data_IF_688256721505
#
_entry.id   IF_688256721505
#
_cell.length_a   1.000
_cell.length_b   1.000
_cell.length_c   1.000
_cell.angle_alpha   90.00
_cell.angle_beta   90.00
_cell.angle_gamma   90.00
#
_symmetry.space_group_name_H-M   'P 1'
#
loop_
_entity.id
_entity.type
_entity.pdbx_description
1 polymer ?
#
# COMPACT_ATOMS: atom_id res chain seq x y z
N UNK A 1 15.44 44.49 -46.77
CA UNK A 1 15.28 43.53 -48.01
C UNK A 1 15.02 42.40 -47.68
N UNK A 2 13.38 42.38 -48.53
CA UNK A 2 12.54 40.81 -48.15
C UNK A 2 13.07 40.01 -48.65
N UNK A 3 13.03 38.41 -48.15
CA UNK A 3 13.16 37.29 -49.22
C UNK A 3 11.47 36.56 -49.08
N UNK A 4 11.89 35.40 -50.09
CA UNK A 4 10.92 34.68 -50.14
C UNK A 4 9.62 35.74 -50.81
N UNK A 5 8.26 34.76 -50.86
CA UNK A 5 7.12 35.02 -50.66
C UNK A 5 7.02 36.90 -50.94
N UNK A 6 7.19 37.02 -49.63
CA UNK A 6 6.76 38.78 -49.12
C UNK A 6 7.69 39.51 -50.43
N UNK A 7 9.19 39.23 -51.00
CA UNK A 7 9.74 39.88 -51.46
C UNK A 7 9.13 39.66 -53.28
N UNK A 8 8.87 38.39 -53.39
CA UNK A 8 8.42 38.33 -54.46
C UNK A 8 6.89 39.24 -54.65
N UNK A 9 5.91 39.27 -53.65
CA UNK A 9 4.79 40.20 -53.96
C UNK A 9 5.65 41.22 -54.02
N UNK A 10 6.55 42.27 -52.83
CA UNK A 10 7.12 43.74 -53.39
C UNK A 10 7.58 43.87 -54.67
N UNK A 11 8.07 42.66 -54.96
CA UNK A 11 8.73 42.95 -56.79
C UNK A 11 7.71 42.66 -57.89
N UNK A 12 6.79 42.62 -57.37
CA UNK A 12 5.55 42.31 -58.81
C UNK A 12 5.10 41.16 -59.39
N UNK A 13 6.32 40.22 -58.92
CA UNK A 13 6.11 38.84 -59.35
C UNK A 13 4.85 38.03 -58.88
N UNK A 14 4.06 38.44 -58.23
CA UNK A 14 2.99 37.58 -57.64
C UNK A 14 2.10 38.48 -57.53
N UNK A 15 0.77 38.31 -57.46
CA UNK A 15 -0.41 39.37 -57.07
C UNK A 15 -0.81 39.08 -55.60
N UNK A 16 -0.68 37.69 -55.26
CA UNK A 16 -1.15 37.43 -54.15
C UNK A 16 -0.54 36.18 -53.43
N UNK A 17 -0.87 36.07 -52.19
CA UNK A 17 -0.13 35.06 -51.37
C UNK A 17 -1.24 34.16 -50.68
N UNK A 18 -2.13 33.25 -51.43
CA UNK A 18 -2.98 32.34 -50.50
C UNK A 18 -2.72 31.28 -49.83
N UNK A 19 -1.63 31.43 -48.74
CA UNK A 19 -1.44 30.07 -47.56
C UNK A 19 -1.37 30.46 -45.89
N UNK A 20 -1.02 29.60 -45.34
CA UNK A 20 -1.09 30.08 -43.95
C UNK A 20 0.40 30.72 -43.65
N UNK A 21 -0.38 32.42 -43.48
CA UNK A 21 1.24 33.05 -43.38
C UNK A 21 0.78 33.82 -41.89
N UNK A 22 1.28 33.61 -40.40
CA UNK A 22 1.46 34.68 -39.49
C UNK A 22 1.30 35.88 -39.92
N UNK A 23 0.37 36.95 -39.08
CA UNK A 23 0.41 37.90 -39.05
C UNK A 23 1.65 38.96 -38.00
N UNK A 24 2.46 39.17 -39.06
CA UNK A 24 3.29 40.05 -38.29
C UNK A 24 3.18 41.80 -38.04
N UNK A 25 3.91 42.44 -37.26
CA UNK A 25 3.52 44.07 -37.30
C UNK A 25 4.43 44.43 -38.51
N UNK A 26 5.77 43.86 -38.41
CA UNK A 26 6.79 44.04 -39.49
C UNK A 26 6.30 43.67 -41.15
N UNK A 27 5.73 42.74 -40.90
CA UNK A 27 5.01 42.20 -42.35
C UNK A 27 3.87 43.17 -42.71
N UNK A 28 3.50 43.88 -42.03
CA UNK A 28 2.10 44.69 -41.99
C UNK A 28 2.86 46.40 -42.33
N UNK A 29 4.02 46.68 -42.33
CA UNK A 29 4.54 47.93 -42.73
C UNK A 29 4.65 47.57 -44.26
N UNK A 30 4.65 46.23 -44.61
CA UNK A 30 5.19 46.26 -46.04
C UNK A 30 3.71 45.55 -47.14
N UNK A 31 3.31 44.92 -46.44
CA UNK A 31 1.73 44.12 -47.38
C UNK A 31 0.49 44.45 -46.02
N UNK A 32 -0.04 44.45 -46.85
CA UNK A 32 -1.71 44.13 -46.68
C UNK A 32 -2.07 43.09 -46.53
N UNK A 33 -2.81 42.49 -44.98
CA UNK A 33 -3.60 41.20 -45.11
C UNK A 33 -5.40 42.14 -44.85
N UNK A 34 -5.47 40.34 -45.30
CA UNK A 34 -7.48 40.24 -44.94
C UNK A 34 -7.76 39.93 -43.57
N UNK A 35 -8.60 39.42 -43.19
CA UNK A 35 -8.87 39.22 -41.48
C UNK A 35 -8.94 38.09 -41.48
N UNK A 36 -8.32 37.93 -40.73
CA UNK A 36 -7.41 36.55 -39.91
C UNK A 36 -8.97 35.44 -40.33
N UNK A 37 -8.34 34.33 -40.68
CA UNK A 37 -9.84 33.19 -40.34
C UNK A 37 -9.40 32.07 -39.67
N UNK A 38 -8.34 32.38 -39.11
CA UNK A 38 -7.74 31.00 -38.08
C UNK A 38 -7.08 32.05 -37.23
N UNK A 39 -7.35 31.68 -36.17
CA UNK A 39 -6.73 32.44 -34.77
C UNK A 39 -5.37 31.05 -33.99
N UNK A 40 -4.21 31.21 -34.39
CA UNK A 40 -3.07 29.94 -34.38
C UNK A 40 -2.41 30.96 -32.69
N UNK A 41 -2.27 29.99 -32.20
CA UNK A 41 -1.39 30.33 -30.53
C UNK A 41 -0.20 29.25 -31.29
N UNK A 42 1.04 29.55 -30.10
CA UNK A 42 2.30 29.19 -30.22
C UNK A 42 1.89 27.56 -28.90
N UNK A 43 1.80 26.50 -29.67
CA UNK A 43 2.04 25.45 -28.34
C UNK A 43 3.03 24.33 -28.13
N UNK A 44 3.50 24.17 -27.37
CA UNK A 44 4.80 23.10 -26.97
C UNK A 44 4.52 22.02 -26.89
N UNK A 45 4.60 21.01 -27.94
CA UNK A 45 4.68 19.65 -28.09
C UNK A 45 5.69 18.70 -27.33
N UNK A 46 5.06 18.05 -26.25
CA UNK A 46 6.37 17.55 -25.66
C UNK A 46 5.94 15.82 -25.91
N UNK A 47 6.54 14.97 -25.61
CA UNK A 47 7.30 13.27 -25.83
C UNK A 47 6.71 13.18 -24.66
N UNK A 48 5.57 12.56 -24.84
CA UNK A 48 4.79 11.78 -23.15
C UNK A 48 5.55 10.30 -23.11
N UNK A 49 5.92 10.45 -22.07
CA UNK A 49 6.45 9.35 -21.33
C UNK A 49 5.24 8.22 -20.88
N UNK A 50 5.99 6.58 -21.45
CA UNK A 50 4.99 5.53 -21.22
C UNK A 50 4.69 5.75 -19.65
N UNK A 51 3.86 5.73 -19.37
CA UNK A 51 3.42 5.27 -18.02
C UNK A 51 3.45 3.79 -17.59
N UNK A 52 4.33 3.12 -17.17
CA UNK A 52 4.12 2.04 -16.85
C UNK A 52 3.58 1.64 -15.44
N UNK A 53 2.16 0.88 -15.59
CA UNK A 53 1.30 0.51 -14.90
C UNK A 53 2.02 -0.29 -13.55
N UNK A 54 2.89 0.22 -13.00
CA UNK A 54 3.21 -0.90 -11.70
C UNK A 54 2.00 -1.39 -11.00
N UNK A 55 1.69 -2.84 -10.54
CA UNK A 55 0.83 -3.27 -10.19
C UNK A 55 1.01 -2.66 -8.50
N UNK A 56 2.21 -2.77 -7.76
CA UNK A 56 2.61 -2.92 -6.91
C UNK A 56 3.11 -1.09 -6.49
N UNK A 57 2.25 -0.07 -7.42
CA UNK A 57 1.58 1.42 -6.80
C UNK A 57 1.75 2.26 -5.79
N UNK A 58 0.50 1.12 -4.75
CA UNK A 58 0.42 1.54 -3.32
C UNK A 58 1.28 0.69 -2.72
N UNK A 59 2.76 0.11 -2.97
CA UNK A 59 3.58 -0.03 -1.69
C UNK A 59 4.73 1.49 -2.11
N UNK A 60 5.12 2.11 -3.21
CA UNK A 60 5.87 3.09 -3.48
C UNK A 60 6.16 4.17 -2.43
N UNK A 61 4.55 4.67 -1.45
CA UNK A 61 4.95 5.18 -0.77
C UNK A 61 5.78 5.15 0.51
N UNK A 62 5.89 3.97 0.72
CA UNK A 62 6.29 3.25 1.65
C UNK A 62 8.08 3.03 1.42
N UNK A 63 9.02 3.20 2.16
CA UNK A 63 10.37 2.54 1.92
C UNK A 63 10.53 1.39 2.55
N UNK A 64 11.70 0.48 2.44
CA UNK A 64 11.73 -0.66 2.75
C UNK A 64 11.76 -0.82 4.59
N UNK A 65 12.00 0.06 5.16
CA UNK A 65 12.50 0.64 6.82
C UNK A 65 11.22 0.69 7.13
N UNK A 66 10.06 1.15 6.32
CA UNK A 66 8.58 0.96 7.77
C UNK A 66 7.78 -0.45 7.07
N UNK A 67 8.13 -0.98 5.84
CA UNK A 67 7.91 -2.52 5.95
C UNK A 67 8.79 -3.43 6.87
N UNK A 68 10.08 -3.10 6.74
CA UNK A 68 10.81 -3.69 8.19
C UNK A 68 10.15 -3.51 9.32
N UNK A 69 9.88 -2.33 9.88
CA UNK A 69 9.04 -1.69 10.87
C UNK A 69 8.04 -2.14 11.38
N UNK A 70 6.90 -2.56 10.24
CA UNK A 70 5.40 -3.40 10.07
C UNK A 70 6.13 -4.47 10.79
N UNK A 71 6.30 -5.94 9.92
CA UNK A 71 7.04 -6.62 10.57
C UNK A 71 7.28 -7.19 11.69
N UNK A 72 8.39 -5.88 11.95
CA UNK A 72 9.15 -6.04 13.32
C UNK A 72 7.99 -6.18 14.72
N UNK A 73 6.81 -5.06 14.29
CA UNK A 73 5.98 -4.70 15.16
C UNK A 73 5.41 -6.00 15.76
N UNK A 74 4.57 -6.63 14.36
CA UNK A 74 4.01 -7.79 14.74
C UNK A 74 4.49 -8.88 15.33
N UNK A 75 6.00 -9.23 15.44
CA UNK A 75 6.39 -10.21 16.09
C UNK A 75 6.84 -9.59 17.59
N UNK A 76 6.95 -8.30 17.43
CA UNK A 76 7.19 -8.03 19.21
C UNK A 76 5.64 -8.06 19.90
N UNK A 77 4.63 -7.86 19.23
CA UNK A 77 3.19 -7.59 19.64
C UNK A 77 2.79 -9.37 20.16
N UNK A 78 3.15 -10.06 19.22
CA UNK A 78 2.55 -11.34 19.18
C UNK A 78 3.56 -12.00 20.53
N UNK A 79 5.20 -10.99 20.72
CA UNK A 79 5.91 -11.94 22.36
C UNK A 79 5.22 -11.55 23.13
N UNK A 80 5.18 -9.88 23.21
CA UNK A 80 4.08 -9.24 24.74
C UNK A 80 2.82 -9.80 24.84
N UNK A 81 2.34 -10.58 23.71
CA UNK A 81 0.63 -11.49 24.21
C UNK A 81 0.99 -12.40 24.44
N UNK A 82 2.33 -13.28 24.36
CA UNK A 82 2.49 -14.44 24.54
C UNK A 82 2.40 -14.31 26.17
N UNK A 83 3.93 -12.79 26.65
CA UNK A 83 4.08 -12.94 27.85
C UNK A 83 3.02 -12.79 28.83
N UNK A 84 2.10 -11.83 28.28
CA UNK A 84 0.65 -11.60 29.23
C UNK A 84 -0.13 -12.44 29.55
N UNK A 85 -0.62 -13.45 28.29
CA UNK A 85 -0.99 -14.61 28.63
C UNK A 85 -0.36 -15.59 29.40
N UNK A 86 0.53 -15.81 29.45
CA UNK A 86 1.42 -17.11 30.33
C UNK A 86 1.90 -16.29 31.59
N UNK A 87 1.53 -14.72 32.19
CA UNK A 87 0.93 -13.98 33.66
C UNK A 87 -0.04 -13.76 33.94
N UNK A 88 -0.85 -14.23 32.78
CA UNK A 88 -1.87 -13.48 32.76
C UNK A 88 -2.89 -14.92 33.87
N UNK A 89 -3.16 -14.69 35.11
CA UNK A 89 -3.87 -15.92 35.71
C UNK A 89 -5.30 -16.59 35.02
N UNK A 90 -5.60 -16.36 34.05
CA UNK A 90 -7.22 -15.94 33.68
C UNK A 90 -7.31 -16.80 31.81
N UNK A 91 -5.69 -16.92 31.56
CA UNK A 91 -5.62 -17.80 30.62
C UNK A 91 -6.25 -18.95 30.36
N UNK A 92 -6.40 -19.79 29.14
CA UNK A 92 -7.07 -21.42 29.69
C UNK A 92 -5.39 -22.33 29.93
N UNK A 93 -3.86 -22.05 29.40
CA UNK A 93 -2.67 -22.42 30.14
C UNK A 93 -2.56 -21.69 31.48
N UNK A 94 -2.83 -20.75 32.07
CA UNK A 94 -3.39 -20.40 33.15
C UNK A 94 -4.01 -20.92 34.33
N UNK A 95 -5.24 -20.97 34.19
CA UNK A 95 -5.97 -21.98 34.78
C UNK A 95 -6.17 -23.43 35.51
N UNK A 96 -5.29 -24.34 33.97
CA UNK A 96 -4.80 -25.23 34.37
C UNK A 96 -3.47 -25.65 35.83
N UNK A 97 -2.73 -24.59 35.73
CA UNK A 97 -1.27 -24.29 36.48
C UNK A 97 -1.79 -23.61 37.61
N UNK A 98 -2.73 -22.93 37.79
CA UNK A 98 -3.62 -22.21 39.30
C UNK A 98 -4.21 -23.69 39.82
N UNK A 99 -5.21 -23.91 39.22
CA UNK A 99 -6.01 -25.21 39.70
C UNK A 99 -4.68 -26.46 40.46
N UNK A 100 -4.00 -26.93 39.35
CA UNK A 100 -2.57 -27.68 39.74
C UNK A 100 -1.74 -27.33 40.70
N UNK A 101 -1.74 -26.19 40.90
CA UNK A 101 -1.19 -24.92 42.13
C UNK A 101 -2.26 -25.64 43.13
N UNK A 102 -3.04 -25.06 43.23
CA UNK A 102 -4.28 -25.31 44.50
C UNK A 102 -4.72 -26.76 44.62
N UNK A 103 -5.02 -28.01 43.80
CA UNK A 103 -5.24 -28.99 44.07
C UNK A 103 -4.32 -29.96 43.41
N UNK A 104 -3.81 -30.81 43.86
CA UNK A 104 -3.39 -32.23 43.85
C UNK A 104 -4.70 -33.06 43.10
N UNK A 105 -4.89 -33.39 41.42
CA UNK A 105 -5.49 -34.14 41.31
C UNK A 105 -4.78 -35.48 41.17
N UNK A 106 -5.78 -36.38 41.88
CA UNK A 106 -4.95 -38.42 42.30
C UNK A 106 -5.43 -39.09 40.62
N UNK A 107 -5.88 -38.72 40.10
CA UNK A 107 -6.57 -39.50 39.26
C UNK A 107 -5.71 -39.15 37.72
N UNK A 108 -5.33 -37.91 37.22
CA UNK A 108 -4.48 -37.65 36.11
C UNK A 108 -2.78 -38.40 36.44
N UNK A 109 -2.61 -39.00 37.76
CA UNK A 109 -1.31 -39.69 38.03
C UNK A 109 -1.34 -40.82 37.69
N UNK A 110 -2.34 -41.76 37.34
CA UNK A 110 -1.68 -43.06 37.21
C UNK A 110 -2.27 -43.82 35.62
N UNK A 111 -2.20 -42.91 35.19
CA UNK A 111 -2.41 -42.98 33.14
C UNK A 111 -1.34 -42.70 32.58
N UNK A 112 0.38 -43.15 33.12
CA UNK A 112 1.37 -42.60 32.72
C UNK A 112 2.61 -44.18 32.32
N UNK A 113 2.01 -44.87 32.29
CA UNK A 113 2.73 -45.99 31.65
C UNK A 113 2.55 -46.95 30.46
N UNK A 114 1.86 -46.25 29.01
CA UNK A 114 1.51 -46.98 27.66
C UNK A 114 1.18 -46.02 27.00
N UNK A 115 2.62 -45.78 26.55
CA UNK A 115 3.20 -45.20 25.38
C UNK A 115 2.21 -45.06 23.82
N UNK A 116 2.67 -44.08 23.38
CA UNK A 116 2.17 -43.36 21.96
C UNK A 116 0.54 -42.77 21.36
N UNK A 117 0.94 -41.85 20.68
CA UNK A 117 -0.11 -41.10 19.87
C UNK A 117 -1.48 -41.31 21.34
N UNK A 118 -1.54 -40.12 21.61
CA UNK A 118 -2.74 -39.02 21.54
C UNK A 118 -2.50 -38.38 23.15
N UNK A 119 -2.11 -37.11 22.63
CA UNK A 119 -2.23 -35.89 24.02
C UNK A 119 -3.31 -35.35 24.53
N UNK A 120 -4.40 -36.41 25.23
CA UNK A 120 -5.37 -36.18 25.57
C UNK A 120 -4.99 -34.86 27.14
N UNK A 121 -5.05 -33.64 26.54
CA UNK A 121 -4.64 -32.74 27.61
C UNK A 121 -5.87 -33.09 28.49
N UNK A 122 -5.96 -33.40 29.98
CA UNK A 122 -7.08 -33.44 30.88
C UNK A 122 -8.30 -31.91 30.66
N UNK A 123 -9.07 -31.97 30.23
CA UNK A 123 -9.92 -31.03 29.95
C UNK A 123 -10.14 -29.97 31.53
N UNK A 124 -10.26 -28.83 31.25
CA UNK A 124 -10.65 -27.89 32.22
C UNK A 124 -11.75 -28.32 32.86
N UNK A 125 -12.63 -28.34 32.51
CA UNK A 125 -14.11 -28.80 32.84
C UNK A 125 -13.73 -30.01 34.03
N UNK A 126 -13.03 -30.97 33.47
CA UNK A 126 -13.03 -32.49 34.48
C UNK A 126 -12.45 -32.36 35.91
N UNK A 127 -11.35 -31.47 35.68
CA UNK A 127 -10.59 -30.68 37.01
C UNK A 127 -11.14 -30.01 37.67
N UNK A 128 -12.45 -28.81 37.42
CA UNK A 128 -12.83 -27.87 38.23
C UNK A 128 -13.79 -29.02 38.85
N UNK A 129 -14.83 -29.62 37.99
CA UNK A 129 -15.61 -30.69 39.03
C UNK A 129 -15.10 -31.35 40.30
N UNK A 130 -13.30 -31.92 39.90
CA UNK A 130 -13.28 -32.69 41.35
C UNK A 130 -12.68 -32.03 42.24
N UNK A 131 -12.25 -30.39 42.07
CA UNK A 131 -12.18 -29.90 43.15
C UNK A 131 -13.61 -29.13 43.84
N UNK A 132 -14.74 -28.68 43.13
CA UNK A 132 -15.71 -28.74 43.68
C UNK A 132 -16.06 -29.80 45.15
N UNK A 133 -16.09 -31.37 44.37
CA UNK A 133 -16.28 -32.00 45.46
C UNK A 133 -15.21 -32.20 46.61
N UNK A 134 -14.10 -32.12 46.81
CA UNK A 134 -13.15 -31.55 47.63
C UNK A 134 -13.89 -30.56 48.84
N UNK A 135 -14.31 -29.49 48.46
CA UNK A 135 -14.71 -28.58 49.23
C UNK A 135 -16.19 -28.99 50.15
N UNK A 136 -16.88 -29.80 49.66
CA UNK A 136 -18.08 -30.17 50.39
C UNK A 136 -17.83 -31.63 51.35
N UNK A 137 -16.52 -31.88 51.55
CA UNK A 137 -16.32 -32.97 52.56
C UNK A 137 -15.50 -32.15 53.57
#
# INVERSE_FOLDING_TARGET
VWSGMVGDLLENKIDMIAMDLSVSSIRREYIDFTIPFLETGVSAIIKGESKTNTMFFFLSPFGFSTWAAVLFSFVVFALFLTMISKLSPYDNNGKVRFAASKCVCTKCSLESHHMGDTAEVCLVEEAEAECEESKTT
#
